data_IF_103090291651
#
_entry.id   IF_103090291651
#
_cell.length_a   1.000
_cell.length_b   1.000
_cell.length_c   1.000
_cell.angle_alpha   90.00
_cell.angle_beta   90.00
_cell.angle_gamma   90.00
#
_symmetry.space_group_name_H-M   'P 1'
#
loop_
_entity.id
_entity.type
_entity.pdbx_description
1 polymer ?
#
# COMPACT_ATOMS: atom_id res chain seq x y z
N UNK A 1 -70.42 -35.54 -38.53
CA UNK A 1 -68.92 -34.82 -38.36
C UNK A 1 -69.39 -33.17 -37.61
N UNK A 2 -68.44 -33.24 -36.86
CA UNK A 2 -68.61 -31.60 -36.34
C UNK A 2 -67.38 -31.48 -36.51
N UNK A 3 -66.63 -30.60 -36.71
CA UNK A 3 -65.64 -29.94 -36.72
C UNK A 3 -65.57 -28.75 -35.30
N UNK A 4 -64.68 -29.39 -34.37
CA UNK A 4 -64.19 -28.30 -33.32
C UNK A 4 -62.55 -27.27 -33.60
N UNK A 5 -63.58 -26.26 -33.51
CA UNK A 5 -62.70 -25.28 -33.70
C UNK A 5 -61.59 -24.91 -32.14
N UNK A 6 -60.45 -25.07 -31.96
CA UNK A 6 -59.69 -24.78 -31.12
C UNK A 6 -59.11 -23.17 -31.36
N UNK A 7 -59.66 -22.24 -30.51
CA UNK A 7 -58.99 -21.03 -30.82
C UNK A 7 -57.74 -21.13 -29.90
N UNK A 8 -56.43 -20.41 -30.02
CA UNK A 8 -55.63 -20.65 -29.50
C UNK A 8 -55.22 -19.29 -28.93
N UNK A 9 -55.46 -18.93 -27.88
CA UNK A 9 -55.21 -17.84 -27.45
C UNK A 9 -53.65 -17.36 -26.63
N UNK A 10 -53.34 -16.23 -27.74
CA UNK A 10 -52.11 -16.23 -27.35
C UNK A 10 -51.44 -15.08 -26.41
N UNK A 11 -51.21 -15.41 -25.14
CA UNK A 11 -51.09 -14.11 -23.94
C UNK A 11 -49.78 -13.28 -24.42
N UNK A 12 -49.74 -12.66 -24.94
CA UNK A 12 -48.43 -11.42 -24.83
C UNK A 12 -48.35 -11.45 -23.58
N UNK A 13 -46.97 -11.63 -22.94
CA UNK A 13 -46.19 -11.38 -21.49
C UNK A 13 -45.57 -10.36 -22.50
N UNK A 14 -46.00 -8.76 -21.72
CA UNK A 14 -45.46 -7.92 -21.84
C UNK A 14 -44.42 -7.68 -21.15
N UNK A 15 -43.12 -8.04 -20.81
CA UNK A 15 -41.79 -8.18 -19.90
C UNK A 15 -41.52 -6.47 -19.95
N UNK A 16 -42.18 -6.06 -19.09
CA UNK A 16 -41.96 -4.83 -18.56
C UNK A 16 -40.60 -4.66 -18.26
N UNK A 17 -39.28 -4.35 -18.75
CA UNK A 17 -37.67 -3.95 -18.59
C UNK A 17 -38.09 -2.63 -17.96
N UNK A 18 -37.76 -3.17 -16.63
CA UNK A 18 -37.67 -2.02 -15.50
C UNK A 18 -35.99 -1.01 -15.90
N UNK A 19 -36.06 -0.20 -16.59
CA UNK A 19 -35.08 0.79 -17.00
C UNK A 19 -34.43 0.67 -15.49
N UNK A 20 -33.08 0.18 -15.18
CA UNK A 20 -32.24 0.30 -14.67
C UNK A 20 -31.75 1.94 -14.96
N UNK A 21 -32.52 2.66 -13.89
CA UNK A 21 -31.53 4.37 -14.10
C UNK A 21 -30.23 4.00 -14.24
N UNK A 22 -29.84 3.89 -15.33
CA UNK A 22 -28.56 4.92 -16.15
C UNK A 22 -28.36 6.04 -15.40
N UNK A 23 -27.91 6.15 -14.42
CA UNK A 23 -27.21 7.15 -13.91
C UNK A 23 -26.25 7.64 -14.47
N UNK A 24 -26.19 8.01 -15.54
CA UNK A 24 -25.30 8.90 -16.65
C UNK A 24 -24.42 9.47 -15.21
N UNK A 25 -23.43 9.32 -14.72
CA UNK A 25 -22.54 10.18 -13.49
C UNK A 25 -21.88 10.95 -15.07
N UNK A 26 -22.83 12.08 -14.94
CA UNK A 26 -22.30 13.74 -15.31
C UNK A 26 -20.47 13.55 -15.07
N UNK A 27 -19.98 13.40 -16.24
CA UNK A 27 -18.89 13.54 -15.86
C UNK A 27 -18.29 14.89 -16.08
N UNK A 28 -18.79 15.67 -14.63
CA UNK A 28 -18.42 16.86 -14.25
C UNK A 28 -17.12 16.60 -13.63
N UNK A 29 -16.24 17.41 -13.96
CA UNK A 29 -14.58 17.63 -13.67
C UNK A 29 -14.52 17.70 -12.56
N UNK A 30 -14.06 17.11 -11.40
CA UNK A 30 -13.90 17.11 -10.08
C UNK A 30 -13.32 18.72 -9.81
N UNK A 31 -13.95 19.44 -9.13
CA UNK A 31 -13.69 20.20 -8.40
C UNK A 31 -12.30 20.21 -7.31
N UNK A 32 -11.05 19.94 -7.98
CA UNK A 32 -10.02 19.63 -6.80
C UNK A 32 -9.00 21.13 -6.14
N UNK A 33 -9.85 22.46 -6.49
CA UNK A 33 -9.44 23.34 -6.12
C UNK A 33 -10.04 23.72 -4.71
N UNK A 34 -10.95 22.50 -3.94
CA UNK A 34 -11.05 22.71 -2.27
C UNK A 34 -10.06 21.90 -1.75
N UNK A 35 -9.12 21.39 -2.41
CA UNK A 35 -8.67 20.43 -1.23
C UNK A 35 -7.57 21.01 -0.54
N UNK A 36 -6.81 20.65 0.68
CA UNK A 36 -6.73 19.81 1.35
C UNK A 36 -8.42 19.44 1.80
N UNK A 37 -8.51 17.45 1.85
CA UNK A 37 -9.98 17.66 2.84
C UNK A 37 -9.50 16.64 3.47
N UNK A 38 -9.58 16.76 4.84
CA UNK A 38 -9.56 15.58 6.18
C UNK A 38 -10.73 14.45 5.89
N UNK A 39 -10.12 13.11 6.13
CA UNK A 39 -11.27 12.07 6.60
C UNK A 39 -12.47 12.30 7.48
N UNK A 40 -14.04 12.58 7.12
CA UNK A 40 -14.24 11.88 8.53
C UNK A 40 -14.16 10.97 9.62
N UNK A 41 -13.45 10.92 10.86
CA UNK A 41 -13.04 10.35 12.21
C UNK A 41 -14.40 9.76 13.35
N UNK A 42 -14.14 8.78 13.56
CA UNK A 42 -14.86 8.21 14.94
C UNK A 42 -13.56 8.15 15.64
N UNK A 43 -13.95 8.05 16.94
CA UNK A 43 -13.47 7.38 18.27
C UNK A 43 -13.46 6.16 18.11
N UNK A 44 -12.32 5.61 18.03
CA UNK A 44 -12.35 3.86 18.06
C UNK A 44 -12.41 3.32 19.61
N UNK A 45 -11.45 4.36 20.52
CA UNK A 45 -11.16 3.38 22.25
C UNK A 45 -10.37 5.19 22.53
N UNK A 46 -10.72 4.69 23.75
CA UNK A 46 -9.17 5.96 24.62
C UNK A 46 -9.06 4.68 25.37
N UNK A 47 -7.61 4.77 25.37
CA UNK A 47 -6.54 4.08 26.07
C UNK A 47 -5.40 4.97 26.55
N UNK A 48 -5.20 4.55 27.85
CA UNK A 48 -4.23 5.69 29.18
C UNK A 48 -4.68 6.88 28.55
N UNK A 49 -6.06 7.50 28.84
CA UNK A 49 -6.39 8.81 27.74
C UNK A 49 -5.85 9.31 26.90
N UNK A 50 -6.05 8.41 26.20
CA UNK A 50 -5.20 9.40 24.34
C UNK A 50 -6.72 8.46 23.95
N UNK A 51 -7.30 9.31 23.10
CA UNK A 51 -8.13 9.60 22.03
C UNK A 51 -7.65 8.36 20.89
N UNK A 52 -7.92 7.17 20.05
CA UNK A 52 -7.69 6.59 19.39
C UNK A 52 -8.35 6.56 18.25
N UNK A 53 -8.44 7.48 16.75
CA UNK A 53 -9.46 7.57 16.25
C UNK A 53 -9.28 6.25 14.81
N UNK A 54 -10.57 6.30 13.96
CA UNK A 54 -10.55 5.52 12.76
C UNK A 54 -9.41 5.72 11.82
N UNK A 55 -8.04 6.33 11.67
CA UNK A 55 -7.87 6.85 11.42
C UNK A 55 -6.43 5.76 10.15
N UNK A 56 -5.37 5.76 9.83
CA UNK A 56 -4.34 5.44 9.07
C UNK A 56 -4.49 4.85 7.94
N UNK A 57 -5.80 5.23 7.07
CA UNK A 57 -6.06 5.16 5.60
C UNK A 57 -5.61 5.59 4.36
N UNK A 58 -4.04 6.53 5.29
CA UNK A 58 -3.48 6.79 4.41
C UNK A 58 -2.05 5.75 4.23
N UNK A 59 -2.02 4.69 4.90
CA UNK A 59 -0.88 3.80 4.42
C UNK A 59 -0.88 3.14 3.06
N UNK A 60 -1.91 3.30 2.31
CA UNK A 60 -2.00 2.80 0.73
C UNK A 60 -3.62 3.51 -0.11
N UNK A 61 -3.46 3.94 -1.30
CA UNK A 61 -4.65 4.09 -2.29
C UNK A 61 -4.61 3.83 -3.43
N UNK A 62 -5.71 3.78 -3.83
CA UNK A 62 -6.34 3.67 -5.27
C UNK A 62 -7.43 4.49 -5.60
N UNK A 63 -7.37 4.54 -7.05
CA UNK A 63 -8.50 4.96 -8.08
C UNK A 63 -9.50 3.86 -8.18
N UNK A 64 -10.51 4.09 -8.04
CA UNK A 64 -11.88 3.10 -8.47
C UNK A 64 -11.35 2.94 -10.07
N UNK A 65 -11.43 1.88 -10.74
CA UNK A 65 -10.72 1.54 -12.30
C UNK A 65 -11.75 1.90 -13.13
N UNK A 66 -13.18 2.18 -12.81
CA UNK A 66 -14.00 2.81 -13.61
C UNK A 66 -14.98 3.68 -13.51
N UNK A 67 -14.97 3.95 -11.84
CA UNK A 67 -15.90 5.36 -11.53
C UNK A 67 -14.51 6.80 -11.40
N UNK A 68 -14.85 7.59 -11.78
CA UNK A 68 -13.53 8.77 -11.47
C UNK A 68 -14.19 9.44 -10.26
N UNK A 69 -13.51 9.57 -9.49
CA UNK A 69 -13.64 10.16 -8.40
C UNK A 69 -14.26 9.56 -7.56
N UNK A 70 -14.01 7.97 -7.27
CA UNK A 70 -13.71 6.98 -6.37
C UNK A 70 -12.83 6.59 -6.11
N UNK A 71 -12.29 6.28 -5.06
CA UNK A 71 -11.04 6.16 -3.95
C UNK A 71 -11.45 4.89 -3.28
N UNK A 72 -10.03 4.06 -2.85
CA UNK A 72 -10.13 3.24 -2.12
C UNK A 72 -8.32 3.76 -1.38
N UNK A 73 -8.89 3.61 -0.03
CA UNK A 73 -7.38 3.54 0.81
C UNK A 73 -7.77 2.63 1.58
N UNK A 74 -6.35 2.38 2.37
CA UNK A 74 -6.02 1.15 3.36
C UNK A 74 -5.10 1.86 4.67
N UNK A 75 -6.15 0.66 5.98
CA UNK A 75 -5.06 1.18 6.87
C UNK A 75 -4.04 -0.28 7.13
N UNK A 76 -2.90 0.46 7.86
CA UNK A 76 -1.92 -0.26 8.03
C UNK A 76 -2.41 -1.59 9.31
N UNK A 77 -1.10 -2.21 10.13
CA UNK A 77 -1.78 -2.83 10.99
C UNK A 77 -2.44 -2.52 12.36
N UNK A 78 -2.79 -1.35 12.27
CA UNK A 78 -3.69 -0.82 13.39
C UNK A 78 -2.33 0.04 14.54
N UNK A 79 -3.49 0.24 15.68
CA UNK A 79 -2.68 1.35 16.19
C UNK A 79 -1.78 0.82 16.86
N UNK A 80 -0.80 1.57 17.45
CA UNK A 80 0.37 1.00 17.96
C UNK A 80 1.28 1.55 18.89
N UNK A 81 2.37 1.63 19.53
CA UNK A 81 3.23 2.16 20.43
C UNK A 81 4.84 0.96 20.13
N UNK A 82 5.74 1.84 20.31
CA UNK A 82 6.79 0.64 20.66
C UNK A 82 7.04 0.36 22.05
N UNK A 83 7.18 -0.82 22.05
CA UNK A 83 6.86 -1.03 23.38
C UNK A 83 8.52 -2.35 23.66
N UNK A 84 9.28 -2.30 25.00
CA UNK A 84 10.51 -3.52 24.81
C UNK A 84 11.23 -3.78 23.53
N UNK A 85 11.49 -5.18 23.16
CA UNK A 85 11.26 -5.34 22.20
C UNK A 85 10.11 -6.00 20.83
N UNK A 86 9.52 -4.67 20.99
CA UNK A 86 8.09 -4.81 19.74
C UNK A 86 7.39 -3.96 20.16
N UNK A 87 5.79 -4.04 20.31
CA UNK A 87 4.98 -3.42 19.73
C UNK A 87 3.71 -3.67 20.87
N UNK A 88 3.15 -2.81 21.55
CA UNK A 88 1.69 -2.60 22.07
C UNK A 88 1.15 -2.07 20.38
N UNK A 89 -0.06 -3.34 20.94
CA UNK A 89 -1.75 -3.13 19.91
C UNK A 89 -2.65 -2.51 20.67
N UNK A 90 -2.55 -1.25 20.22
CA UNK A 90 -3.57 -0.33 21.29
C UNK A 90 -5.31 -0.70 21.24
N UNK A 91 -5.55 -1.92 19.82
CA UNK A 91 -6.48 -2.80 19.98
C UNK A 91 -6.58 -4.15 18.88
N UNK A 92 -5.97 -4.54 19.71
CA UNK A 92 -5.18 -6.03 19.75
C UNK A 92 -6.10 -6.97 18.86
N UNK A 93 -7.75 -6.23 18.29
CA UNK A 93 -8.24 -7.20 17.54
C UNK A 93 -8.70 -6.45 16.25
N UNK A 94 -7.72 -5.29 16.24
CA UNK A 94 -8.25 -4.46 15.12
C UNK A 94 -7.68 -5.43 13.67
N UNK A 95 -8.79 -4.88 12.67
CA UNK A 95 -8.21 -5.69 11.69
C UNK A 95 -8.04 -4.52 10.62
N UNK A 96 -7.07 -4.76 9.57
CA UNK A 96 -7.22 -3.85 8.29
C UNK A 96 -7.90 -3.91 7.55
N UNK A 97 -8.46 -2.63 7.11
CA UNK A 97 -9.74 -1.95 6.42
C UNK A 97 -9.29 -0.95 5.56
N UNK A 98 -10.03 -1.68 4.56
CA UNK A 98 -10.21 -0.74 3.22
C UNK A 98 -11.62 0.46 3.07
N UNK A 99 -11.77 1.94 3.47
CA UNK A 99 -12.57 2.35 2.96
C UNK A 99 -12.61 2.73 1.26
N UNK A 100 -13.96 2.61 1.41
CA UNK A 100 -14.08 2.95 -0.31
C UNK A 100 -14.62 4.32 -0.03
N UNK A 101 -14.36 5.26 -0.94
CA UNK A 101 -14.80 6.49 -0.73
C UNK A 101 -15.11 7.59 -2.08
N UNK A 102 -15.99 8.40 -2.10
CA UNK A 102 -16.33 9.31 -3.31
C UNK A 102 -15.67 10.54 -3.12
N UNK A 103 -15.52 11.68 -3.52
CA UNK A 103 -15.53 13.35 -3.89
C UNK A 103 -17.38 13.45 -4.82
N UNK A 104 -17.67 14.05 -3.67
CA UNK A 104 -18.84 14.40 -3.63
C UNK A 104 -19.36 15.96 -4.70
N UNK A 105 -20.23 16.55 -5.48
CA UNK A 105 -20.82 17.42 -5.72
C UNK A 105 -19.99 18.62 -5.49
N UNK A 106 -20.25 18.88 -4.01
CA UNK A 106 -19.65 19.72 -3.18
C UNK A 106 -17.98 19.91 -2.72
N UNK A 107 -17.31 19.24 -3.83
CA UNK A 107 -15.56 18.41 -3.37
C UNK A 107 -15.02 17.99 -2.25
N UNK A 108 -16.65 17.09 -1.64
CA UNK A 108 -15.50 17.21 -0.24
C UNK A 108 -16.16 15.16 -0.16
N UNK A 109 -15.00 14.64 0.81
CA UNK A 109 -15.09 12.98 0.96
C UNK A 109 -16.44 12.49 1.53
N UNK A 110 -17.25 11.44 0.98
CA UNK A 110 -18.17 10.84 1.24
C UNK A 110 -17.87 9.73 1.58
N UNK A 111 -17.81 9.09 2.58
CA UNK A 111 -17.81 7.00 2.23
C UNK A 111 -18.90 6.55 2.03
N UNK A 112 -18.33 5.41 0.77
CA UNK A 112 -19.29 4.73 0.96
C UNK A 112 -19.73 3.43 1.22
N UNK A 113 -18.58 2.78 2.13
CA UNK A 113 -18.19 1.93 2.73
C UNK A 113 -16.86 1.62 3.04
N UNK A 114 -16.99 0.35 4.23
CA UNK A 114 -15.66 0.13 4.97
C UNK A 114 -15.78 -1.60 4.16
N UNK A 115 -14.62 -2.06 4.29
CA UNK A 115 -14.28 -3.34 3.72
C UNK A 115 -13.49 -3.79 4.65
N UNK A 116 -13.81 -4.88 5.84
CA UNK A 116 -12.49 -5.89 6.89
C UNK A 116 -12.34 -6.65 5.98
N UNK A 117 -10.42 -6.96 5.81
CA UNK A 117 -10.09 -7.72 5.25
C UNK A 117 -10.04 -9.21 6.27
N UNK A 118 -10.44 -9.96 5.62
CA UNK A 118 -10.55 -11.30 6.20
C UNK A 118 -9.82 -12.82 5.54
N UNK A 119 -9.56 -13.89 6.48
CA UNK A 119 -8.86 -14.72 5.64
C UNK A 119 -9.54 -15.64 4.89
N UNK A 120 -9.10 -16.18 4.70
CA UNK A 120 -9.83 -17.85 3.69
C UNK A 120 -11.34 -17.96 3.97
N UNK A 121 -11.48 -18.44 4.88
CA UNK A 121 -12.72 -18.95 6.02
C UNK A 121 -13.76 -17.49 6.49
N UNK A 122 -13.43 -16.14 5.94
CA UNK A 122 -14.03 -14.99 5.98
C UNK A 122 -14.27 -14.53 7.34
N UNK A 123 -13.12 -15.06 7.73
CA UNK A 123 -13.22 -14.47 9.79
C UNK A 123 -12.07 -13.30 9.59
N UNK A 124 -12.69 -12.27 10.48
CA UNK A 124 -11.17 -10.85 10.23
C UNK A 124 -9.90 -11.46 10.49
N UNK A 125 -9.33 -11.02 10.04
CA UNK A 125 -7.87 -10.95 10.36
C UNK A 125 -7.38 -9.82 10.93
N UNK A 126 -6.31 -9.85 11.54
CA UNK A 126 -5.27 -8.69 12.52
C UNK A 126 -3.92 -8.23 12.20
N UNK A 127 -3.82 -7.14 12.93
CA UNK A 127 -2.32 -6.46 12.58
C UNK A 127 -1.43 -6.74 13.22
N UNK A 128 -1.35 -8.57 13.89
CA UNK A 128 -0.38 -8.77 14.69
C UNK A 128 0.36 -9.70 14.04
N UNK A 129 1.86 -9.73 14.22
CA UNK A 129 2.56 -10.47 13.54
C UNK A 129 2.32 -11.60 13.34
N UNK A 130 2.98 -12.19 12.28
CA UNK A 130 3.09 -13.34 11.54
C UNK A 130 3.99 -14.26 12.39
N UNK A 131 3.99 -16.00 12.74
CA UNK A 131 4.32 -16.67 13.66
C UNK A 131 5.59 -17.07 12.76
N UNK A 132 6.76 -17.45 13.60
CA UNK A 132 7.84 -17.80 12.78
C UNK A 132 7.84 -18.82 11.53
N UNK A 133 8.45 -18.75 10.77
CA UNK A 133 8.89 -19.18 9.33
C UNK A 133 7.54 -18.56 8.56
N UNK A 134 6.57 -17.85 8.50
CA UNK A 134 5.45 -17.41 8.13
C UNK A 134 5.61 -15.87 7.71
N UNK A 135 6.83 -15.22 7.64
CA UNK A 135 7.11 -13.60 7.11
C UNK A 135 7.13 -12.83 9.03
N UNK A 136 7.02 -13.22 9.64
CA UNK A 136 7.53 -12.80 11.11
C UNK A 136 8.91 -11.95 10.98
N UNK A 137 8.45 -10.70 11.70
CA UNK A 137 9.46 -9.55 11.67
C UNK A 137 10.30 -9.79 13.37
N UNK A 138 10.12 -11.07 13.73
CA UNK A 138 10.61 -11.17 15.28
C UNK A 138 10.13 -10.19 16.29
N UNK A 139 9.97 -9.35 16.35
CA UNK A 139 8.44 -8.01 17.08
C UNK A 139 8.16 -9.31 18.01
N UNK A 140 7.67 -8.88 19.32
CA UNK A 140 6.84 -9.40 20.19
C UNK A 140 5.67 -8.29 20.20
N UNK A 141 4.54 -9.04 20.19
CA UNK A 141 3.25 -8.36 20.44
C UNK A 141 2.67 -8.31 21.74
N UNK A 142 2.47 -6.99 22.01
CA UNK A 142 1.63 -7.09 23.67
C UNK A 142 0.40 -6.62 23.12
N UNK A 143 -0.33 -6.64 24.24
CA UNK A 143 -1.73 -5.66 24.81
C UNK A 143 -1.28 -4.05 25.15
N UNK A 144 -2.27 -3.46 25.55
CA UNK A 144 -1.93 -1.72 25.79
C UNK A 144 -1.51 -1.92 27.51
N UNK A 145 -1.95 -3.31 28.67
CA UNK A 145 -1.61 -3.56 29.43
C UNK A 145 0.01 -3.77 29.49
N UNK A 146 0.00 -4.35 28.13
CA UNK A 146 2.06 -4.94 28.35
C UNK A 146 2.01 -6.49 28.70
N UNK A 147 0.72 -7.35 28.14
CA UNK A 147 1.10 -8.65 27.66
C UNK A 147 1.30 -9.00 27.03
N UNK A 148 1.92 -10.18 26.83
CA UNK A 148 2.10 -11.03 25.46
C UNK A 148 1.14 -11.64 24.85
N UNK A 149 0.81 -11.25 23.57
CA UNK A 149 -0.50 -11.71 22.68
C UNK A 149 0.37 -12.86 21.55
N UNK A 150 -0.05 -13.60 21.28
CA UNK A 150 0.45 -14.56 20.50
C UNK A 150 -0.13 -13.58 19.01
N UNK A 151 0.40 -14.39 18.41
CA UNK A 151 0.95 -14.22 16.65
C UNK A 151 -0.60 -14.56 15.63
N UNK A 152 -0.67 -13.65 14.22
CA UNK A 152 -1.91 -14.20 13.92
C UNK A 152 -1.03 -15.05 12.40
N UNK A 153 -1.41 -16.12 12.29
CA UNK A 153 -1.03 -16.56 11.00
C UNK A 153 -1.30 -15.86 9.55
N UNK A 154 -2.98 -15.05 9.70
CA UNK A 154 -2.60 -14.49 8.47
C UNK A 154 -2.78 -12.65 8.54
N UNK A 155 -2.31 -12.47 9.66
CA UNK A 155 -1.76 -10.90 10.05
C UNK A 155 -1.22 -10.03 9.25
N UNK A 156 -1.30 -8.85 8.95
CA UNK A 156 -0.83 -8.19 7.89
C UNK A 156 -1.05 -6.81 8.40
N UNK A 157 0.44 -6.22 8.01
CA UNK A 157 0.77 -4.59 8.23
C UNK A 157 0.59 -4.19 6.70
N UNK A 158 -0.74 -4.03 6.07
CA UNK A 158 -0.83 -3.89 4.63
C UNK A 158 -0.47 -2.10 4.80
N UNK A 159 0.41 -1.83 3.26
CA UNK A 159 1.09 -0.49 3.42
C UNK A 159 0.26 0.10 1.38
N UNK A 160 0.17 -0.63 1.16
CA UNK A 160 -0.67 -0.40 0.00
C UNK A 160 -1.71 -1.07 -1.25
N UNK A 161 -2.48 -0.86 -1.95
CA UNK A 161 -3.66 -0.84 -2.25
C UNK A 161 -3.87 -1.08 -3.98
N UNK A 162 -4.25 -2.17 -4.52
CA UNK A 162 -4.34 -1.87 -5.53
C UNK A 162 -6.23 -2.45 -5.93
N UNK A 163 -7.18 -1.39 -6.80
CA UNK A 163 -8.22 -1.65 -7.18
C UNK A 163 -8.09 -2.68 -8.96
N UNK A 164 -8.48 -3.51 -8.81
CA UNK A 164 -8.19 -4.16 -9.91
C UNK A 164 -10.26 -4.38 -10.58
N UNK A 165 -10.24 -4.18 -12.48
CA UNK A 165 -11.21 -4.04 -12.68
C UNK A 165 -12.36 -5.14 -12.68
N UNK A 166 -11.90 -6.27 -12.20
CA UNK A 166 -13.15 -7.32 -11.72
C UNK A 166 -13.64 -6.88 -10.30
N UNK A 167 -13.30 -5.79 -9.54
CA UNK A 167 -13.24 -5.68 -8.17
C UNK A 167 -13.03 -6.20 -7.41
N UNK A 168 -11.70 -7.27 -7.36
CA UNK A 168 -10.84 -7.81 -6.26
C UNK A 168 -10.01 -6.67 -6.56
N UNK A 169 -8.98 -7.21 -4.74
CA UNK A 169 -8.09 -6.32 -4.55
C UNK A 169 -6.98 -6.95 -4.20
N UNK A 170 -5.17 -6.25 -4.29
CA UNK A 170 -4.43 -6.51 -4.23
C UNK A 170 -3.70 -5.85 -3.53
N UNK A 171 -2.82 -6.06 -1.81
CA UNK A 171 -2.83 -5.44 -1.10
C UNK A 171 -0.93 -5.84 -1.26
N UNK A 172 -0.42 -5.14 -0.43
CA UNK A 172 1.05 -5.39 -0.31
C UNK A 172 1.19 -5.50 1.17
N UNK A 173 2.08 -6.22 1.82
CA UNK A 173 2.41 -6.77 2.89
C UNK A 173 3.96 -5.80 3.70
N UNK A 174 4.01 -5.48 4.67
CA UNK A 174 5.54 -5.01 5.09
C UNK A 174 6.40 -6.52 5.99
N UNK A 175 5.65 -7.48 6.37
CA UNK A 175 5.65 -8.15 7.27
C UNK A 175 6.67 -9.20 6.51
N UNK A 176 5.78 -10.13 5.31
CA UNK A 176 6.72 -11.20 4.60
C UNK A 176 7.67 -10.62 3.73
N UNK A 177 7.90 -9.76 2.96
CA UNK A 177 7.01 -9.38 2.32
C UNK A 177 5.61 -10.55 1.72
N UNK A 178 4.63 -9.99 1.83
CA UNK A 178 3.18 -10.52 0.69
C UNK A 178 2.59 -9.68 -0.13
N UNK A 179 2.27 -10.06 -1.46
CA UNK A 179 1.25 -9.69 -1.89
C UNK A 179 -0.02 -10.53 -1.88
N UNK A 180 -1.19 -9.96 -1.19
CA UNK A 180 -2.58 -10.79 -0.71
C UNK A 180 -3.38 -10.36 -1.98
N UNK A 181 -4.67 -11.53 -2.54
CA UNK A 181 -5.68 -10.78 -3.31
C UNK A 181 -6.84 -11.00 -2.64
N UNK A 182 -7.42 -10.27 -2.01
CA UNK A 182 -8.74 -10.24 -2.07
C UNK A 182 -10.39 -10.04 -2.90
N UNK A 183 -11.01 -10.96 -2.19
CA UNK A 183 -12.41 -10.62 -2.97
C UNK A 183 -13.08 -9.18 -3.01
N UNK A 184 -13.88 -8.54 -3.58
CA UNK A 184 -14.66 -7.29 -3.38
C UNK A 184 -15.32 -7.22 -1.82
N UNK A 185 -15.61 -8.26 -1.00
CA UNK A 185 -15.96 -8.55 0.49
C UNK A 185 -14.77 -8.57 1.56
N UNK A 186 -13.39 -8.11 0.88
CA UNK A 186 -12.33 -8.45 1.61
C UNK A 186 -11.84 -9.47 1.90
N UNK A 187 -11.90 -11.00 1.17
CA UNK A 187 -12.04 -12.91 2.02
C UNK A 187 -10.50 -12.84 1.02
N UNK A 188 -10.03 -13.50 1.49
CA UNK A 188 -8.46 -13.81 1.20
C UNK A 188 -8.21 -14.57 0.34
N UNK A 189 -8.34 -14.10 -1.36
CA UNK A 189 -8.36 -15.62 -1.78
C UNK A 189 -7.00 -16.40 -3.00
N UNK A 190 -5.96 -15.60 -2.51
CA UNK A 190 -4.33 -16.04 -2.66
C UNK A 190 -3.32 -14.81 -1.69
N UNK A 191 -2.33 -15.85 -1.22
CA UNK A 191 -1.55 -15.08 -0.89
C UNK A 191 -0.11 -15.65 -1.37
N UNK A 192 0.57 -14.60 -2.31
CA UNK A 192 2.25 -14.66 -2.29
C UNK A 192 3.13 -14.36 -2.14
N UNK A 193 4.06 -15.14 -1.58
CA UNK A 193 5.42 -14.94 -0.85
C UNK A 193 6.43 -15.67 -0.97
N UNK A 194 7.60 -14.89 -1.00
CA UNK A 194 8.59 -15.31 -0.96
C UNK A 194 9.49 -16.90 0.04
N UNK A 195 8.66 -16.90 0.96
CA UNK A 195 8.68 -17.78 2.22
C UNK A 195 7.83 -19.11 2.12
N UNK A 196 7.08 -19.03 1.40
CA UNK A 196 6.89 -20.39 1.59
C UNK A 196 5.55 -20.46 1.59
N UNK A 197 4.38 -19.30 2.34
CA UNK A 197 3.38 -19.20 2.73
C UNK A 197 2.12 -18.72 2.01
N UNK A 198 2.46 -19.39 0.91
CA UNK A 198 1.89 -19.05 -0.62
C UNK A 198 0.64 -20.03 -0.40
N UNK A 199 -0.97 -19.61 -0.76
CA UNK A 199 -1.54 -20.16 -0.91
C UNK A 199 -2.52 -20.98 -2.72
N UNK A 200 -1.44 -20.39 -3.15
CA UNK A 200 -1.33 -21.04 -4.50
C UNK A 200 0.33 -21.57 -5.12
N UNK A 201 0.31 -21.79 -6.77
CA UNK A 201 1.94 -21.76 -7.11
C UNK A 201 2.77 -20.78 -7.21
N UNK A 202 2.44 -19.86 -7.22
CA UNK A 202 2.94 -17.81 -7.26
C UNK A 202 3.54 -18.03 -6.37
N UNK A 203 4.83 -17.67 -6.78
CA UNK A 203 6.29 -17.30 -5.33
C UNK A 203 6.49 -16.00 -6.01
N UNK A 204 6.91 -15.03 -5.01
CA UNK A 204 7.37 -14.10 -4.73
C UNK A 204 9.12 -14.36 -4.81
N UNK A 205 10.24 -13.90 -5.62
CA UNK A 205 11.86 -14.25 -5.23
C UNK A 205 12.20 -14.55 -3.74
N UNK A 206 13.34 -15.30 -3.45
CA UNK A 206 13.20 -15.73 -2.14
C UNK A 206 14.26 -14.70 -1.72
N UNK A 207 15.16 -13.97 -2.16
CA UNK A 207 15.83 -12.85 -1.53
C UNK A 207 15.19 -11.66 -1.00
N UNK A 208 13.67 -11.68 -1.49
CA UNK A 208 12.87 -10.35 -0.89
C UNK A 208 12.41 -10.76 0.71
N UNK A 209 12.56 -12.15 1.00
CA UNK A 209 12.35 -12.43 2.37
C UNK A 209 13.66 -11.83 3.48
N UNK A 210 14.70 -11.31 2.36
CA UNK A 210 15.46 -10.99 3.16
C UNK A 210 15.15 -9.37 3.53
N UNK A 211 14.04 -9.03 3.57
CA UNK A 211 13.72 -7.72 4.20
C UNK A 211 14.24 -7.04 5.29
N UNK A 212 14.35 -5.45 5.50
CA UNK A 212 14.45 -5.48 6.91
C UNK A 212 13.10 -6.02 7.49
N UNK A 213 13.00 -5.81 9.31
CA UNK A 213 12.13 -6.57 10.23
C UNK A 213 11.61 -5.23 9.78
N UNK A 214 10.01 -5.20 9.71
CA UNK A 214 8.98 -4.03 9.94
C UNK A 214 9.56 -3.01 8.48
N UNK A 215 9.92 -3.27 6.95
CA UNK A 215 10.14 -2.45 6.43
C UNK A 215 10.35 -3.74 4.83
N UNK A 216 9.17 -3.99 4.53
CA UNK A 216 9.15 -5.23 3.55
C UNK A 216 8.44 -4.24 2.43
N UNK A 217 7.27 -5.02 1.22
CA UNK A 217 6.57 -4.23 0.97
C UNK A 217 5.54 -3.40 0.84
N UNK A 218 6.06 -2.47 0.50
CA UNK A 218 5.00 -0.72 1.03
C UNK A 218 4.45 -0.39 -0.25
N UNK A 219 5.06 -0.22 -1.05
CA UNK A 219 4.10 0.10 -2.58
C UNK A 219 3.67 -0.70 -3.23
N UNK A 220 2.28 -0.68 -3.91
CA UNK A 220 2.21 -1.42 -4.74
C UNK A 220 0.98 -0.91 -5.81
N UNK A 221 1.21 -1.02 -7.20
CA UNK A 221 0.63 -0.74 -8.26
C UNK A 221 -0.21 -1.51 -9.40
N UNK A 222 -0.92 -1.11 -10.45
CA UNK A 222 -1.12 -2.21 -11.23
C UNK A 222 -0.76 -1.31 -12.82
N UNK A 223 -0.30 -1.76 -13.53
CA UNK A 223 0.33 -1.52 -14.64
C UNK A 223 -1.33 -0.94 -15.82
N UNK A 224 -1.61 0.07 -16.65
CA UNK A 224 -2.59 0.20 -17.30
C UNK A 224 -3.29 -0.59 -18.19
N UNK A 225 -2.54 -1.48 -18.34
CA UNK A 225 -3.40 -2.63 -18.89
C UNK A 225 -3.73 -3.86 -18.33
N UNK A 226 -3.92 -3.41 -16.74
CA UNK A 226 -3.95 -4.60 -16.15
C UNK A 226 -3.76 -6.13 -16.05
N UNK A 227 -2.41 -5.67 -16.34
CA UNK A 227 -1.39 -7.21 -16.49
C UNK A 227 -0.36 -7.56 -15.40
N UNK A 228 -0.12 -6.45 -14.89
CA UNK A 228 1.62 -6.80 -13.87
C UNK A 228 1.41 -6.14 -12.63
N UNK A 229 1.78 -6.71 -11.46
CA UNK A 229 1.55 -5.16 -10.00
C UNK A 229 3.27 -5.19 -10.04
N UNK A 230 3.20 -3.93 -9.47
CA UNK A 230 4.67 -3.46 -9.57
C UNK A 230 4.65 -3.00 -8.00
N UNK A 231 5.32 -3.73 -7.41
CA UNK A 231 5.99 -3.59 -5.79
C UNK A 231 7.14 -3.04 -5.59
N UNK A 232 7.28 -2.19 -4.74
CA UNK A 232 8.66 -1.70 -4.07
C UNK A 232 8.69 -1.95 -2.34
N UNK A 233 10.25 -2.48 -2.54
CA UNK A 233 10.73 -2.80 -0.78
C UNK A 233 10.30 -1.68 -0.53
N UNK A 234 10.82 -1.55 0.59
CA UNK A 234 10.64 0.31 1.43
C UNK A 234 12.18 0.65 1.72
N UNK A 235 13.13 0.06 1.96
CA UNK A 235 14.30 0.23 1.85
C UNK A 235 15.30 -0.57 1.78
N UNK A 236 16.83 -0.86 1.46
CA UNK A 236 17.69 -1.27 1.62
C UNK A 236 17.05 -2.72 2.06
N UNK A 237 17.50 -4.00 1.74
CA UNK A 237 17.26 -5.36 2.32
C UNK A 237 18.57 -5.36 2.84
N UNK A 238 18.83 -6.61 3.79
CA UNK A 238 19.68 -7.29 4.80
C UNK A 238 20.59 -8.50 3.85
N UNK A 239 20.97 -8.30 2.18
CA UNK A 239 21.38 -9.35 1.44
C UNK A 239 22.82 -9.21 1.73
N UNK A 240 23.59 -9.99 1.87
CA UNK A 240 23.31 -11.84 2.34
C UNK A 240 22.70 -11.60 4.26
N UNK A 241 23.47 -10.38 4.71
CA UNK A 241 23.09 -10.27 6.34
C UNK A 241 23.14 -8.66 6.59
N UNK A 242 22.74 -8.43 6.83
CA UNK A 242 22.81 -6.88 8.39
C UNK A 242 23.92 -6.31 8.61
N UNK A 243 25.14 -7.16 8.56
CA UNK A 243 26.05 -7.11 8.69
C UNK A 243 26.85 -6.82 7.42
N UNK A 244 26.55 -7.55 6.25
CA UNK A 244 27.39 -7.10 4.67
C UNK A 244 26.71 -6.57 3.82
N UNK A 245 25.31 -5.88 4.56
CA UNK A 245 24.87 -5.21 2.99
C UNK A 245 25.10 -3.57 3.44
N UNK A 246 25.93 -3.14 2.63
CA UNK A 246 26.62 -2.05 3.19
C UNK A 246 25.98 -0.65 1.89
N UNK A 247 25.14 -0.95 0.79
CA UNK A 247 24.84 -0.28 0.08
C UNK A 247 23.35 0.19 0.78
N UNK A 248 23.30 1.28 1.32
CA UNK A 248 22.35 1.89 2.21
C UNK A 248 21.16 3.03 1.48
N UNK A 249 21.69 3.07 -0.25
CA UNK A 249 20.85 3.69 -1.24
C UNK A 249 20.25 2.33 -1.67
N UNK A 250 20.23 1.26 -1.98
CA UNK A 250 19.53 0.38 -2.75
C UNK A 250 18.73 0.02 -2.13
N UNK A 251 17.13 0.37 -2.54
CA UNK A 251 16.12 -0.71 -2.36
C UNK A 251 15.92 -1.52 -4.26
N UNK A 252 14.50 -2.47 -4.02
CA UNK A 252 14.43 -3.10 -5.15
C UNK A 252 13.24 -3.23 -5.58
N UNK A 253 12.80 -2.90 -6.86
CA UNK A 253 11.45 -2.94 -7.60
C UNK A 253 11.02 -3.99 -7.81
N UNK A 254 10.23 -5.19 -7.73
CA UNK A 254 9.78 -6.34 -7.96
C UNK A 254 8.25 -6.02 -8.91
N UNK A 255 8.38 -6.22 -10.32
CA UNK A 255 7.41 -6.48 -10.81
C UNK A 255 6.89 -8.07 -10.49
N UNK A 256 5.37 -8.38 -10.85
CA UNK A 256 4.62 -9.39 -10.92
C UNK A 256 3.63 -9.84 -12.16
N UNK A 257 3.40 -10.71 -12.95
CA UNK A 257 2.42 -10.78 -13.91
C UNK A 257 2.02 -11.49 -12.84
N UNK A 258 0.61 -11.17 -13.40
CA UNK A 258 -0.97 -11.76 -12.59
C UNK A 258 -1.19 -12.91 -13.50
N UNK A 259 -1.26 -13.25 -14.51
CA UNK A 259 -1.59 -14.68 -15.36
C UNK A 259 -0.18 -15.58 -15.08
N UNK A 260 0.87 -15.02 -15.58
CA UNK A 260 2.16 -16.36 -15.57
C UNK A 260 2.97 -16.68 -14.38
N UNK A 261 2.66 -15.64 -13.26
CA UNK A 261 3.09 -15.48 -12.12
C UNK A 261 5.33 -15.13 -12.06
N UNK A 262 5.31 -14.90 -13.08
CA UNK A 262 6.35 -14.10 -14.03
C UNK A 262 6.74 -13.00 -13.33
N UNK A 263 8.06 -13.26 -12.37
CA UNK A 263 8.92 -11.48 -11.60
C UNK A 263 9.56 -11.41 -12.51
N UNK A 264 10.05 -9.96 -12.15
CA UNK A 264 11.38 -9.34 -12.37
C UNK A 264 11.68 -8.48 -11.36
N UNK A 265 13.26 -8.09 -11.30
CA UNK A 265 13.59 -7.33 -10.22
C UNK A 265 14.23 -5.99 -11.15
N UNK A 266 14.25 -4.90 -10.54
CA UNK A 266 15.12 -3.55 -10.67
C UNK A 266 15.58 -3.05 -9.31
N UNK A 267 16.74 -2.48 -9.88
CA UNK A 267 17.72 -1.51 -8.48
C UNK A 267 16.82 0.02 -8.65
N UNK A 268 16.63 0.40 -7.08
CA UNK A 268 15.88 2.00 -7.35
C UNK A 268 16.94 2.31 -6.44
N UNK A 269 17.69 3.38 -6.92
CA UNK A 269 18.68 4.75 -5.95
C UNK A 269 17.58 5.59 -5.23
N UNK A 270 17.68 5.18 -3.88
CA UNK A 270 16.86 6.50 -3.27
C UNK A 270 18.20 7.39 -2.82
N UNK A 271 17.51 8.64 -2.86
CA UNK A 271 18.43 10.03 -2.81
C UNK A 271 18.83 10.15 -1.45
N UNK A 272 18.17 9.21 -0.17
CA UNK A 272 18.41 9.65 1.16
C UNK A 272 19.37 8.14 1.93
N UNK A 273 19.36 7.84 2.87
CA UNK A 273 19.76 6.86 3.47
C UNK A 273 19.01 5.79 4.28
N UNK A 274 19.43 4.75 4.77
CA UNK A 274 18.54 3.66 5.41
C UNK A 274 17.49 3.99 5.97
N UNK A 275 17.34 5.69 6.68
CA UNK A 275 16.31 5.48 7.50
C UNK A 275 15.28 6.47 6.99
N UNK A 276 15.14 6.34 4.95
CA UNK A 276 14.18 6.83 4.62
C UNK A 276 13.47 5.70 3.75
N UNK A 277 12.47 5.94 3.63
CA UNK A 277 11.51 5.09 2.82
C UNK A 277 10.64 5.21 1.21
N UNK A 278 10.38 4.48 0.85
CA UNK A 278 10.29 4.22 -0.58
C UNK A 278 8.74 3.89 0.02
N UNK A 279 7.89 4.58 -0.12
CA UNK A 279 6.65 4.12 0.39
C UNK A 279 5.46 4.05 -1.01
N UNK A 280 4.73 4.45 -1.48
CA UNK A 280 3.67 4.51 -2.20
C UNK A 280 4.01 4.50 -3.85
N UNK A 281 3.41 3.31 -5.01
CA UNK A 281 3.64 3.73 -6.80
C UNK A 281 3.03 3.87 -6.57
N UNK A 282 2.45 4.80 -8.12
CA UNK A 282 1.31 4.80 -9.25
C UNK A 282 2.04 4.91 -10.37
N UNK A 283 1.13 4.00 -10.99
CA UNK A 283 1.88 3.79 -12.73
C UNK A 283 1.33 5.06 -13.68
N UNK A 284 2.00 5.76 -14.23
CA UNK A 284 1.97 6.43 -15.31
C UNK A 284 1.52 5.77 -16.96
N UNK A 285 2.23 4.51 -17.28
CA UNK A 285 2.21 3.58 -17.95
C UNK A 285 2.35 2.31 -17.91
N UNK A 286 2.53 1.15 -18.45
CA UNK A 286 3.42 -0.16 -18.58
C UNK A 286 4.87 0.11 -18.14
N UNK A 287 5.55 1.52 -17.96
CA UNK A 287 6.58 1.15 -17.89
C UNK A 287 7.22 2.31 -17.24
N UNK A 288 6.28 3.27 -17.01
CA UNK A 288 6.60 4.60 -16.02
C UNK A 288 5.61 4.60 -14.80
N UNK A 289 6.05 5.07 -13.45
CA UNK A 289 5.96 5.43 -12.36
C UNK A 289 5.67 6.23 -11.82
N UNK A 290 5.21 6.77 -10.54
CA UNK A 290 5.30 8.04 -9.68
C UNK A 290 5.98 7.38 -8.62
N UNK A 291 6.75 7.51 -7.72
CA UNK A 291 7.15 6.80 -6.60
C UNK A 291 7.15 7.81 -5.33
N UNK A 292 7.21 7.48 -3.81
CA UNK A 292 7.14 8.29 -3.03
C UNK A 292 8.43 8.16 -2.29
N UNK A 293 9.39 8.72 -1.82
CA UNK A 293 10.84 9.06 -0.75
C UNK A 293 9.98 9.44 0.42
N UNK A 294 10.31 9.34 1.30
CA UNK A 294 10.56 10.23 2.44
C UNK A 294 11.10 9.63 4.06
N UNK A 295 11.28 10.42 4.65
CA UNK A 295 11.48 10.65 6.07
C UNK A 295 10.67 10.35 7.24
N UNK A 296 10.52 10.46 8.08
CA UNK A 296 9.88 10.61 9.47
C UNK A 296 9.86 11.78 10.23
N UNK A 297 10.57 12.47 9.18
CA UNK A 297 10.12 14.39 10.02
C UNK A 297 9.12 14.44 9.79
N UNK A 298 7.99 15.93 10.69
CA UNK A 298 7.29 16.53 9.82
C UNK A 298 8.26 17.37 9.06
N UNK A 299 7.20 18.02 7.59
CA UNK A 299 7.16 18.45 7.27
C UNK A 299 7.76 20.26 7.23
N UNK A 300 6.80 20.35 8.51
CA UNK A 300 7.11 22.07 8.75
C UNK A 300 8.72 21.62 9.57
N UNK A 301 8.80 20.53 9.79
CA UNK A 301 10.55 20.50 10.39
C UNK A 301 11.17 19.94 9.53
N UNK A 302 11.27 20.41 8.12
CA UNK A 302 12.70 19.93 7.78
C UNK A 302 12.61 18.20 7.17
N UNK A 303 11.32 18.15 7.10
CA UNK A 303 11.05 16.67 6.58
C UNK A 303 11.46 16.57 4.81
N UNK A 304 11.39 15.46 4.65
CA UNK A 304 11.44 14.97 2.78
C UNK A 304 10.42 14.31 2.52
N UNK A 305 9.38 14.53 1.90
CA UNK A 305 8.18 14.51 1.24
C UNK A 305 8.00 14.63 -0.45
N UNK A 306 8.92 14.13 -0.94
CA UNK A 306 9.33 13.98 -2.30
C UNK A 306 8.54 12.92 -3.59
N UNK A 307 8.24 12.93 -4.38
CA UNK A 307 8.00 12.52 -5.49
C UNK A 307 8.54 12.29 -6.70
N UNK A 308 9.08 11.27 -7.41
CA UNK A 308 9.87 11.26 -8.30
C UNK A 308 9.04 10.04 -9.61
N UNK A 309 9.01 10.74 -10.71
CA UNK A 309 8.89 9.82 -11.67
C UNK A 309 10.04 8.73 -12.54
N UNK A 310 9.81 8.08 -12.32
CA UNK A 310 11.29 6.64 -12.61
C UNK A 310 10.47 5.74 -14.35
N UNK A 311 11.26 5.32 -14.63
CA UNK A 311 11.16 4.33 -15.88
C UNK A 311 12.01 3.20 -15.23
N UNK A 312 11.29 2.23 -16.32
CA UNK A 312 12.34 0.68 -15.98
C UNK A 312 12.59 0.12 -17.37
N UNK A 313 12.20 1.08 -18.83
CA UNK A 313 12.85 0.69 -19.80
C UNK A 313 13.82 0.67 -20.22
N UNK A 314 15.14 1.52 -19.53
CA UNK A 314 16.45 0.98 -19.40
C UNK A 314 17.00 0.40 -18.05
N UNK A 315 16.16 -0.01 -17.51
CA UNK A 315 16.94 -0.80 -16.24
C UNK A 315 17.30 -1.95 -16.45
N UNK A 316 18.27 -2.44 -16.01
CA UNK A 316 18.61 -3.82 -16.03
C UNK A 316 17.31 -4.76 -14.82
N UNK A 317 17.23 -5.85 -15.08
CA UNK A 317 16.71 -6.93 -14.77
C UNK A 317 17.50 -7.83 -14.02
N UNK A 318 17.36 -7.81 -13.14
CA UNK A 318 18.40 -8.36 -11.89
C UNK A 318 17.55 -9.52 -10.73
N UNK A 319 16.65 -9.77 -11.92
CA UNK A 319 15.85 -11.16 -10.97
C UNK A 319 17.24 -12.39 -10.91
N UNK A 320 17.79 -12.55 -12.04
CA UNK A 320 18.89 -13.62 -11.94
C UNK A 320 17.72 -15.17 -12.75
N UNK A 321 18.63 -16.24 -12.84
CA UNK A 321 17.95 -17.17 -13.48
C UNK A 321 17.59 -18.49 -12.36
N UNK A 322 17.61 -18.14 -10.80
CA UNK A 322 17.21 -18.79 -10.09
C UNK A 322 16.63 -17.78 -8.82
N UNK A 323 14.95 -17.96 -8.88
CA UNK A 323 14.37 -17.51 -7.99
C UNK A 323 14.26 -17.85 -6.60
N UNK A 324 14.77 -19.01 -6.28
CA UNK A 324 14.64 -19.81 -4.46
C UNK A 324 16.71 -19.51 -4.14
N UNK A 325 17.08 -18.42 -5.26
CA UNK A 325 18.39 -18.13 -4.45
C UNK A 325 18.11 -17.11 -3.30
N UNK A 326 18.41 -17.10 -2.16
CA UNK A 326 17.98 -16.24 -1.00
C UNK A 326 18.84 -14.92 -1.08
N UNK A 327 20.11 -14.76 -1.75
CA UNK A 327 20.71 -13.86 -2.37
C UNK A 327 20.63 -13.36 -3.41
N UNK A 328 20.32 -13.71 -4.27
CA UNK A 328 19.73 -13.03 -5.66
C UNK A 328 20.52 -13.45 -6.63
N UNK A 329 20.48 -12.72 -7.14
CA UNK A 329 21.72 -12.36 -8.37
C UNK A 329 22.96 -11.94 -7.82
N UNK A 330 24.22 -12.31 -7.97
CA UNK A 330 25.13 -11.10 -7.77
C UNK A 330 26.62 -11.06 -8.69
N UNK A 331 26.99 -9.79 -8.53
CA UNK A 331 28.38 -9.46 -8.83
C UNK A 331 29.71 -9.94 -8.16
N UNK A 332 30.58 -10.20 -8.82
CA UNK A 332 31.60 -10.73 -8.32
C UNK A 332 31.95 -11.52 -7.39
N UNK A 333 30.87 -12.81 -6.84
CA UNK A 333 30.61 -12.80 -5.86
C UNK A 333 30.17 -12.48 -4.47
N UNK A 334 29.84 -10.84 -4.53
CA UNK A 334 29.00 -10.28 -4.10
C UNK A 334 27.19 -10.26 -4.59
N UNK A 335 26.31 -9.89 -3.54
CA UNK A 335 25.48 -9.83 -3.56
C UNK A 335 25.28 -8.11 -3.73
N UNK A 336 23.87 -8.24 -4.63
CA UNK A 336 23.57 -6.51 -4.99
C UNK A 336 23.97 -5.41 -3.62
N UNK A 337 23.28 -5.97 -2.65
CA UNK A 337 23.49 -5.20 -1.20
C UNK A 337 24.55 -4.76 -0.96
N UNK A 338 25.92 -5.73 -1.39
CA UNK A 338 26.95 -4.98 -1.00
C UNK A 338 27.85 -4.82 -2.10
N UNK A 339 27.55 -4.26 -3.19
CA UNK A 339 28.09 -3.36 -4.16
C UNK A 339 27.68 -1.88 -3.90
N UNK A 340 28.81 -1.02 -4.18
CA UNK A 340 29.01 0.29 -4.72
C UNK A 340 27.97 0.42 -5.97
N UNK A 341 27.47 1.80 -6.07
CA UNK A 341 26.62 1.95 -7.53
C UNK A 341 28.06 1.94 -8.46
N UNK A 342 29.03 2.37 -8.26
CA UNK A 342 30.32 2.13 -9.22
C UNK A 342 30.34 0.82 -9.79
N UNK A 343 30.52 -0.24 -8.81
CA UNK A 343 30.59 -1.81 -9.28
C UNK A 343 29.83 -1.96 -10.02
N UNK A 344 28.30 -1.83 -9.03
CA UNK A 344 26.84 -1.84 -10.41
C UNK A 344 27.69 -1.62 -11.70
N UNK A 345 27.18 -0.71 -12.04
CA UNK A 345 27.93 0.88 -13.29
C UNK A 345 28.71 -0.20 -14.05
N UNK A 346 30.07 -0.95 -13.77
CA UNK A 346 31.05 -1.58 -13.81
C UNK A 346 30.26 -2.80 -14.68
N UNK A 347 29.52 -3.34 -13.66
CA UNK A 347 29.06 -4.86 -13.81
C UNK A 347 27.64 -4.31 -15.11
N UNK A 348 27.95 -3.13 -15.56
CA UNK A 348 26.34 -3.52 -16.57
C UNK A 348 24.99 -2.93 -16.13
N UNK A 349 25.12 -3.22 -14.70
CA UNK A 349 23.15 -3.10 -14.08
C UNK A 349 23.20 -1.43 -14.37
N UNK A 350 22.44 -0.97 -15.17
CA UNK A 350 21.47 -0.01 -14.68
C UNK A 350 20.61 0.11 -13.55
N UNK A 351 20.34 0.82 -12.39
CA UNK A 351 19.42 1.08 -11.70
C UNK A 351 17.94 1.50 -12.67
N UNK A 352 16.28 1.94 -12.45
CA UNK A 352 15.82 2.49 -13.05
C UNK A 352 16.24 4.02 -12.77
N UNK A 353 15.50 5.01 -13.64
CA UNK A 353 15.67 5.98 -14.20
C UNK A 353 14.87 6.58 -13.01
N UNK A 354 14.95 8.03 -12.55
CA UNK A 354 14.77 9.03 -11.85
C UNK A 354 14.73 10.40 -11.56
N UNK A 355 13.87 11.04 -11.95
CA UNK A 355 13.40 12.31 -12.17
C UNK A 355 12.31 13.41 -10.82
N UNK A 356 12.89 14.06 -10.20
CA UNK A 356 12.00 14.96 -9.07
C UNK A 356 10.56 15.18 -9.99
N UNK A 357 9.39 14.68 -9.30
CA UNK A 357 8.17 15.31 -9.81
C UNK A 357 7.78 16.64 -8.89
N UNK A 358 7.81 16.11 -8.24
CA UNK A 358 7.32 17.40 -6.86
C UNK A 358 7.90 17.03 -5.68
N UNK A 359 8.28 18.15 -5.11
CA UNK A 359 8.46 17.95 -3.37
C UNK A 359 7.16 18.69 -2.92
N UNK A 360 6.20 17.79 -2.09
CA UNK A 360 5.41 18.76 -0.83
C UNK A 360 5.65 19.75 -0.36
N UNK A 361 6.48 19.37 0.09
CA UNK A 361 6.79 20.33 1.44
C UNK A 361 7.44 22.03 0.65
N UNK A 362 7.80 21.95 -0.69
CA UNK A 362 8.04 23.14 -0.91
C UNK A 362 6.85 23.82 -1.87
N UNK A 363 6.10 22.89 -2.41
CA UNK A 363 5.28 22.85 -3.95
C UNK A 363 3.88 23.69 -3.00
N UNK A 364 3.51 22.71 -1.48
CA UNK A 364 1.85 22.67 -0.92
C UNK A 364 3.08 23.49 0.84
N UNK A 365 3.41 22.81 1.26
CA UNK A 365 3.79 23.34 2.90
C UNK A 365 3.55 22.52 3.98
N UNK A 366 3.56 20.75 2.77
CA UNK A 366 3.08 19.70 3.34
C UNK A 366 3.63 19.48 4.93
N UNK A 367 2.40 19.30 5.91
CA UNK A 367 3.04 19.37 7.56
C UNK A 367 2.87 17.81 7.34
N UNK A 368 2.58 16.68 7.28
CA UNK A 368 2.46 15.23 8.30
C UNK A 368 4.17 14.95 8.14
N UNK A 369 4.27 14.38 9.25
CA UNK A 369 5.41 13.39 9.00
C UNK A 369 4.94 12.03 7.72
N UNK A 370 4.32 11.00 8.20
CA UNK A 370 4.32 10.44 7.23
C UNK A 370 3.20 10.46 5.85
N UNK A 371 3.70 10.70 4.61
CA UNK A 371 3.53 10.66 3.31
C UNK A 371 3.22 9.24 2.64
N UNK A 372 2.16 8.95 2.80
CA UNK A 372 2.61 7.16 2.45
C UNK A 372 1.44 6.70 0.72
N UNK A 373 0.12 7.28 1.06
CA UNK A 373 -0.56 7.19 -0.48
C UNK A 373 -0.31 8.08 -1.18
N UNK A 374 -0.11 7.53 -2.62
CA UNK A 374 -0.76 8.45 -4.06
C UNK A 374 -1.39 7.88 -4.75
N UNK A 375 -1.87 8.67 -5.55
CA UNK A 375 -3.68 8.21 -7.22
C UNK A 375 -3.06 9.34 -8.17
N UNK A 376 -2.44 8.48 -9.15
CA UNK A 376 -2.22 9.09 -10.57
C UNK A 376 -3.78 9.21 -11.05
N UNK A 377 -3.80 11.05 -10.98
CA UNK A 377 -5.34 11.30 -11.74
C UNK A 377 -5.52 11.80 -12.87
N UNK A 378 -4.63 11.81 -13.56
CA UNK A 378 -4.35 12.13 -15.16
C UNK A 378 -3.95 13.53 -14.96
N UNK A 379 -3.67 14.06 -16.49
CA UNK A 379 -3.24 15.70 -16.32
C UNK A 379 -2.37 16.25 -15.52
N UNK A 380 -0.97 15.64 -15.73
CA UNK A 380 -0.24 16.13 -14.24
C UNK A 380 -1.05 15.74 -13.33
N UNK A 381 -1.92 15.68 -12.41
CA UNK A 381 -2.66 15.95 -11.10
C UNK A 381 -2.31 14.72 -10.43
N UNK A 382 -1.95 14.48 -8.99
CA UNK A 382 -1.83 13.20 -8.62
C UNK A 382 -2.57 13.91 -6.79
N UNK A 383 -3.35 12.51 -6.31
CA UNK A 383 -4.15 12.99 -4.95
C UNK A 383 -2.66 12.30 -4.15
N UNK A 384 -2.65 12.75 -3.00
CA UNK A 384 -1.42 12.70 -1.94
C UNK A 384 -2.36 12.27 -0.73
N UNK A 385 -2.37 11.28 0.21
CA UNK A 385 -2.67 10.67 1.72
C UNK A 385 -1.38 10.90 2.69
N UNK A 386 -2.15 11.17 4.11
CA UNK A 386 -1.17 10.54 4.80
C UNK A 386 -1.77 9.67 5.66
N UNK A 387 -0.77 8.89 6.45
CA UNK A 387 -0.73 7.74 7.00
C UNK A 387 -0.84 9.12 8.60
N UNK A 388 -2.29 8.65 9.69
CA UNK A 388 -2.22 9.54 10.50
C UNK A 388 -1.40 9.03 11.73
N UNK A 389 -1.17 7.83 11.67
CA UNK A 389 -1.24 6.68 12.81
C UNK A 389 -2.28 6.39 13.74
N UNK A 390 -3.42 6.65 13.88
CA UNK A 390 -4.87 7.07 14.24
C UNK A 390 -5.09 7.69 15.26
N UNK A 391 -4.38 8.91 14.99
CA UNK A 391 -4.26 10.00 15.51
C UNK A 391 -3.63 9.77 16.82
N UNK A 392 -2.42 8.77 16.79
CA UNK A 392 -1.86 8.74 18.00
C UNK A 392 -0.38 8.53 18.04
N UNK A 393 0.81 8.77 19.17
CA UNK A 393 1.86 8.20 18.91
C UNK A 393 2.49 8.15 20.14
N UNK A 394 3.61 6.98 20.24
CA UNK A 394 4.70 6.89 21.51
C UNK A 394 4.76 7.99 22.12
N UNK A 395 4.15 8.06 23.64
CA UNK A 395 4.82 9.38 24.47
C UNK A 395 6.48 8.71 24.87
N UNK A 396 6.75 8.00 24.79
CA UNK A 396 8.44 7.43 24.55
C UNK A 396 8.14 6.50 25.91
N UNK A 397 7.28 6.13 26.52
CA UNK A 397 7.49 4.96 27.36
C UNK A 397 6.45 3.81 27.17
N UNK A 398 5.74 3.62 25.93
CA UNK A 398 4.99 2.77 25.31
C UNK A 398 3.37 2.74 25.19
N UNK A 399 3.25 3.82 25.74
CA UNK A 399 1.94 4.47 26.31
C UNK A 399 1.74 5.72 25.15
N UNK A 400 -0.01 5.53 24.46
CA UNK A 400 -0.48 6.47 23.25
C UNK A 400 -0.75 7.59 23.99
N UNK A 401 0.06 8.86 23.31
CA UNK A 401 -0.68 10.43 23.19
C UNK A 401 -1.07 10.95 21.86
N UNK A 402 -1.69 11.96 21.88
CA UNK A 402 -2.22 12.41 20.65
C UNK A 402 -1.08 12.95 19.89
N UNK A 403 -1.51 12.33 18.34
CA UNK A 403 -0.24 12.67 17.57
C UNK A 403 -0.93 14.22 16.82
N UNK A 404 0.08 15.15 17.51
CA UNK A 404 0.26 17.08 17.03
C UNK A 404 0.69 17.70 15.82
N UNK A 405 0.11 18.11 15.04
CA UNK A 405 0.75 18.53 13.96
C UNK A 405 1.84 20.03 14.51
N UNK A 406 2.94 19.97 14.32
CA UNK A 406 3.54 21.29 15.08
C UNK A 406 3.01 22.24 14.51
N UNK A 407 2.95 22.63 13.43
CA UNK A 407 2.95 24.04 12.82
C UNK A 407 0.96 24.68 13.47
N UNK A 408 0.13 23.66 13.70
CA UNK A 408 -1.04 23.95 13.95
C UNK A 408 -1.32 23.39 15.14
N UNK A 409 -0.89 23.07 16.00
CA UNK A 409 -1.14 22.10 17.43
C UNK A 409 -2.91 21.32 17.33
N UNK A 410 -2.93 20.84 16.00
CA UNK A 410 -4.32 19.90 15.74
C UNK A 410 -3.86 18.35 16.16
N UNK A 411 -4.28 17.65 16.13
CA UNK A 411 -4.05 16.44 15.97
C UNK A 411 -4.10 16.10 14.86
N UNK A 412 -3.08 15.45 14.31
CA UNK A 412 -2.59 14.41 13.07
C UNK A 412 -4.37 13.89 12.13
N UNK A 413 -4.33 14.03 11.28
CA UNK A 413 -6.02 13.46 10.99
C UNK A 413 -5.68 12.95 9.20
N UNK A 414 -6.19 12.06 8.93
CA UNK A 414 -6.24 11.55 7.31
C UNK A 414 -6.89 12.24 6.46
N UNK A 415 -5.72 12.53 5.26
CA UNK A 415 -6.22 13.94 4.67
C UNK A 415 -5.62 13.95 3.47
N UNK A 416 -6.65 13.99 2.33
CA UNK A 416 -6.27 14.17 1.08
C UNK A 416 -6.01 15.12 0.21
N UNK A 417 -5.01 15.63 -0.18
CA UNK A 417 -4.43 16.26 -0.94
C UNK A 417 -4.60 16.22 -2.47
N UNK A 418 -4.60 17.15 -3.78
CA UNK A 418 -4.09 17.42 -4.95
C UNK A 418 -3.53 17.97 -5.39
N UNK A 419 -2.78 17.86 -5.61
CA UNK A 419 -1.09 18.55 -6.36
C UNK A 419 -0.87 18.68 -7.59
N UNK A 420 -0.23 19.70 -8.21
CA UNK A 420 -0.02 19.43 -9.67
C UNK A 420 1.64 18.92 -9.81
N UNK A 421 2.08 18.00 -10.73
CA UNK A 421 3.57 17.24 -10.79
C UNK A 421 3.73 17.73 -12.16
N UNK A 422 5.22 18.24 -12.22
CA UNK A 422 5.95 18.09 -13.89
C UNK A 422 6.61 16.70 -14.48
#
# INVERSE_FOLDING_TARGET
MKRLLLSILMISVVWSCSKDDDNTINNQDINYSKFPQEFPFTTLATVNGAEVINGGFGSGAAAHPTRKGEFYVITDRGPNTDYKSGKKFLIPNFTPTIMHFKINAEGKVEVIKYIKLKNPSGQPITGLPNPSGMGSTGEVAYDAAGNELGNDKYGLDSESIVAAPDGTFWVSDEYGPHIVHYSAEGVELERISPIGVNTGNRKLPAVLAKRRANRGMEGLCITPDGKTLVGTMQSMMFVPSKALATNKTLTRIVTFDITTGKTKQYLYKQDGGASDSVCDITALSNNEFLVIERDGNFGTQGGIKKVYRISLNDATDVTGTDLAAVDGMKVNEKALEQCSWDELANAGIKPVSKKLAVDLVAKIGYEHDKFEGIVYLGNNKLAVFNDDDFGVVDDGNGNPKAKILPKTGKVDKGTMYVVDIQ
#
